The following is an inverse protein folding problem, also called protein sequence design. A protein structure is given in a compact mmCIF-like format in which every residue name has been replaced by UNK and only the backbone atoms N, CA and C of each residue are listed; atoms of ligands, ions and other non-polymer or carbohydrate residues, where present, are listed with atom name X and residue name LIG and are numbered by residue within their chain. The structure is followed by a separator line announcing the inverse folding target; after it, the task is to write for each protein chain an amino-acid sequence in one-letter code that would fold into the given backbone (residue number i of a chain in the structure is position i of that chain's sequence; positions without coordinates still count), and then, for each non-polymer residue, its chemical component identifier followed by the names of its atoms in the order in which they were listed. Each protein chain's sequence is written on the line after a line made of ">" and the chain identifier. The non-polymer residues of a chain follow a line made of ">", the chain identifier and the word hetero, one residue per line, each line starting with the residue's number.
data_IF_367397092779
#
_entry.id   IF_367397092779
#
_cell.length_a   1.000
_cell.length_b   1.000
_cell.length_c   1.000
_cell.angle_alpha   90.00
_cell.angle_beta   90.00
_cell.angle_gamma   90.00
#
_symmetry.space_group_name_H-M   'P 1'
#
loop_
_entity.id
_entity.type
_entity.pdbx_description
1 polymer ?
#
# COMPACT_ATOMS: atom_id res chain seq x y z
N UNK A 1 13.34 -30.89 13.10
CA UNK A 1 13.85 -29.42 13.55
C UNK A 1 14.01 -29.23 15.05
N UNK A 2 15.05 -28.94 14.97
CA UNK A 2 15.24 -28.47 16.68
C UNK A 2 14.38 -26.79 15.90
N UNK A 3 13.33 -26.37 17.02
CA UNK A 3 12.86 -25.12 17.15
C UNK A 3 14.44 -24.08 17.76
N UNK A 4 15.25 -23.39 16.82
CA UNK A 4 15.46 -22.42 17.34
C UNK A 4 15.24 -21.39 17.92
N UNK A 5 15.88 -20.98 19.42
CA UNK A 5 14.77 -20.36 20.15
C UNK A 5 14.53 -18.97 19.63
N UNK A 6 13.28 -17.99 20.10
CA UNK A 6 12.38 -17.76 19.41
C UNK A 6 12.29 -16.77 20.81
N UNK A 7 13.26 -15.19 21.37
CA UNK A 7 13.16 -14.55 22.59
C UNK A 7 11.77 -14.41 23.31
N UNK A 8 10.72 -13.98 22.43
CA UNK A 8 9.06 -14.13 22.13
C UNK A 8 8.16 -14.91 22.85
N UNK A 9 7.26 -15.05 23.24
CA UNK A 9 5.76 -15.76 23.24
C UNK A 9 4.73 -15.34 22.08
N UNK A 10 4.01 -15.67 21.15
CA UNK A 10 2.71 -15.14 20.91
C UNK A 10 3.42 -15.19 19.05
N UNK A 11 2.56 -15.42 18.43
CA UNK A 11 2.70 -14.90 16.73
C UNK A 11 3.39 -13.74 16.25
N UNK A 12 3.97 -12.92 16.99
CA UNK A 12 4.36 -11.15 16.62
C UNK A 12 4.63 -10.89 17.85
N UNK A 13 5.58 -9.82 18.00
CA UNK A 13 5.90 -8.78 18.76
C UNK A 13 5.66 -7.31 18.32
N UNK A 14 4.94 -6.80 19.05
CA UNK A 14 5.15 -5.59 19.14
C UNK A 14 5.69 -5.18 20.01
N UNK A 15 7.36 -4.66 19.55
CA UNK A 15 8.38 -3.52 20.11
C UNK A 15 8.01 -2.33 20.26
N UNK A 16 6.93 -1.77 19.90
CA UNK A 16 6.40 -0.76 19.98
C UNK A 16 5.44 -0.26 21.04
N UNK A 17 4.92 -1.30 21.29
CA UNK A 17 3.99 -1.57 22.62
C UNK A 17 2.56 -0.66 22.11
N UNK A 18 2.60 -0.32 20.74
CA UNK A 18 1.73 0.73 20.14
C UNK A 18 -0.07 -0.19 20.44
N UNK A 19 0.07 -1.81 20.64
CA UNK A 19 -1.13 -2.34 20.56
C UNK A 19 -1.60 -3.26 19.32
N UNK A 20 -0.68 -3.26 18.10
CA UNK A 20 -1.14 -3.98 17.15
C UNK A 20 -2.45 -5.32 17.40
N UNK A 21 -3.52 -5.59 16.77
CA UNK A 21 -4.27 -7.16 16.95
C UNK A 21 -4.54 -7.15 15.79
N UNK A 22 -5.09 -8.66 15.62
CA UNK A 22 -5.99 -9.18 14.64
C UNK A 22 -7.33 -8.88 14.56
N UNK A 23 -7.70 -8.73 13.76
CA UNK A 23 -9.93 -7.97 14.08
C UNK A 23 -10.12 -9.15 14.81
N UNK A 24 -10.99 -8.57 15.23
CA UNK A 24 -11.97 -9.23 16.57
C UNK A 24 -13.50 -8.18 16.62
N UNK A 25 -14.38 -9.46 15.95
CA UNK A 25 -16.16 -8.81 16.30
C UNK A 25 -16.07 -7.89 17.18
N UNK A 26 -15.90 -8.79 18.28
CA UNK A 26 -16.70 -8.11 19.53
C UNK A 26 -15.63 -6.52 20.34
N UNK A 27 -14.75 -6.35 19.29
CA UNK A 27 -14.02 -5.39 20.15
C UNK A 27 -13.64 -4.07 19.13
N UNK A 28 -13.29 -3.14 19.63
CA UNK A 28 -13.31 -1.73 18.64
C UNK A 28 -12.12 -2.27 18.38
N UNK A 29 -12.00 -2.15 16.15
CA UNK A 29 -10.83 -2.15 15.77
C UNK A 29 -10.74 -0.82 15.32
N UNK A 30 -9.48 -0.37 15.96
CA UNK A 30 -9.06 0.58 14.86
C UNK A 30 -8.09 0.36 14.10
N UNK A 31 -8.52 1.37 12.50
CA UNK A 31 -7.64 0.84 11.03
C UNK A 31 -6.17 0.85 11.68
N UNK A 32 -5.59 1.77 11.96
CA UNK A 32 -4.13 1.68 12.34
C UNK A 32 -3.42 0.68 12.97
N UNK A 33 -4.25 0.09 13.61
CA UNK A 33 -3.79 -0.78 14.76
C UNK A 33 -4.18 -2.13 14.28
N UNK A 34 -5.35 -2.39 13.85
CA UNK A 34 -5.74 -3.68 13.22
C UNK A 34 -5.00 -4.42 12.36
N UNK A 35 -4.21 -5.60 12.41
CA UNK A 35 -3.65 -6.43 11.12
C UNK A 35 -4.55 -7.09 10.58
N UNK A 36 -4.54 -6.41 9.23
CA UNK A 36 -5.69 -7.04 8.35
C UNK A 36 -5.11 -8.42 7.30
N UNK A 37 -3.64 -8.67 7.09
CA UNK A 37 -3.01 -9.67 6.61
C UNK A 37 -1.50 -9.70 7.24
N UNK A 38 -1.29 -10.94 6.85
CA UNK A 38 0.40 -10.84 6.52
C UNK A 38 1.05 -11.96 5.38
N UNK A 39 2.09 -11.31 5.04
CA UNK A 39 2.78 -11.83 3.81
C UNK A 39 4.14 -12.66 4.58
N UNK A 40 3.61 -14.00 4.45
CA UNK A 40 4.77 -14.79 5.49
C UNK A 40 5.84 -15.47 4.30
N UNK A 41 6.60 -16.20 4.07
CA UNK A 41 8.36 -16.56 3.68
C UNK A 41 8.51 -18.17 4.29
N UNK A 42 8.08 -18.74 4.48
CA UNK A 42 8.72 -19.79 5.90
C UNK A 42 9.93 -20.07 5.41
N UNK A 43 10.85 -20.20 4.29
CA UNK A 43 12.23 -20.54 4.04
C UNK A 43 13.20 -19.38 4.30
N UNK A 44 12.57 -17.67 4.76
CA UNK A 44 13.88 -16.84 5.36
C UNK A 44 12.99 -16.88 6.39
N UNK A 45 12.01 -17.02 6.81
CA UNK A 45 11.28 -17.23 8.25
C UNK A 45 11.17 -15.66 8.76
N UNK A 46 10.63 -14.75 7.59
CA UNK A 46 10.37 -13.30 7.76
C UNK A 46 8.85 -13.31 7.06
N UNK A 47 8.34 -12.14 7.89
CA UNK A 47 6.48 -12.09 7.33
C UNK A 47 6.58 -10.42 7.72
N UNK A 48 6.34 -9.86 6.97
CA UNK A 48 5.38 -8.48 6.87
C UNK A 48 3.66 -8.53 7.20
N UNK A 49 3.54 -7.92 7.66
CA UNK A 49 2.33 -7.71 8.49
C UNK A 49 1.61 -6.14 8.02
N UNK A 50 0.05 -6.31 7.49
CA UNK A 50 -0.48 -5.18 6.82
C UNK A 50 -1.87 -4.38 7.40
N UNK A 51 -1.67 -3.68 7.75
CA UNK A 51 -2.98 -2.74 8.19
C UNK A 51 -4.24 -2.61 6.89
N UNK A 52 -5.13 -2.56 7.24
CA UNK A 52 -6.24 -2.80 6.02
C UNK A 52 -5.91 -1.37 4.93
N UNK A 53 -5.37 -0.44 5.34
CA UNK A 53 -4.73 0.84 4.39
C UNK A 53 -3.86 0.32 3.17
N UNK A 54 -3.16 -0.84 3.78
CA UNK A 54 -1.86 -0.84 2.86
C UNK A 54 -0.73 -1.05 3.51
N UNK A 55 -0.21 -0.33 5.04
CA UNK A 55 0.54 -0.08 5.54
C UNK A 55 1.30 -0.76 6.28
N UNK A 56 2.76 -1.59 5.86
CA UNK A 56 3.36 -2.10 6.82
C UNK A 56 3.06 -1.99 8.09
N UNK A 57 3.33 -2.90 8.98
CA UNK A 57 3.21 -2.86 10.24
C UNK A 57 5.01 -2.97 10.74
N UNK A 58 5.42 -2.23 11.79
CA UNK A 58 6.56 -2.71 12.07
C UNK A 58 7.12 -3.94 13.96
N UNK A 59 6.11 -5.14 13.08
CA UNK A 59 6.24 -6.19 13.90
C UNK A 59 7.26 -7.42 13.83
N UNK A 60 7.66 -7.93 14.84
CA UNK A 60 8.38 -8.90 14.72
C UNK A 60 7.64 -10.14 14.82
N UNK A 61 7.69 -10.75 13.26
CA UNK A 61 7.40 -12.21 13.29
C UNK A 61 7.91 -13.43 14.20
N UNK A 62 7.01 -14.13 15.15
CA UNK A 62 7.70 -15.66 15.59
C UNK A 62 7.32 -16.75 14.34
N UNK A 63 8.53 -17.40 13.93
CA UNK A 63 8.35 -18.28 12.64
C UNK A 63 7.67 -19.64 12.74
N UNK A 64 7.53 -19.86 13.87
CA UNK A 64 6.86 -20.81 14.36
C UNK A 64 5.65 -21.23 15.14
N UNK A 65 4.89 -19.73 15.63
CA UNK A 65 3.72 -19.72 16.10
C UNK A 65 3.24 -19.29 14.98
N UNK A 66 3.85 -18.29 14.26
CA UNK A 66 3.03 -17.01 13.20
C UNK A 66 1.99 -18.62 12.00
N UNK A 67 3.11 -19.38 11.57
CA UNK A 67 1.99 -20.52 10.63
C UNK A 67 0.85 -21.20 11.36
N UNK A 68 0.29 -21.14 13.00
CA UNK A 68 -0.97 -21.62 13.18
C UNK A 68 -1.79 -20.52 12.70
N UNK A 69 -1.22 -19.49 13.60
CA UNK A 69 -2.21 -18.01 13.33
C UNK A 69 -2.58 -17.77 12.05
N UNK A 70 -2.21 -18.03 11.13
CA UNK A 70 -2.51 -17.70 9.57
C UNK A 70 -3.45 -19.19 9.18
N UNK A 71 -3.25 -19.67 9.91
CA UNK A 71 -3.71 -21.29 9.37
C UNK A 71 -5.45 -21.22 9.93
N UNK A 72 -5.71 -20.73 11.29
CA UNK A 72 -6.78 -20.17 12.26
C UNK A 72 -7.37 -18.77 11.26
N UNK A 73 -6.72 -17.84 11.05
CA UNK A 73 -7.15 -16.44 10.77
C UNK A 73 -7.25 -16.22 9.23
N UNK A 74 -6.70 -17.36 8.48
CA UNK A 74 -6.94 -17.05 6.95
C UNK A 74 -8.13 -16.56 6.57
N UNK A 75 -9.07 -16.04 6.04
CA UNK A 75 -9.65 -15.83 5.38
C UNK A 75 -9.67 -15.86 3.73
N UNK A 76 -8.45 -15.58 3.07
CA UNK A 76 -8.17 -15.79 2.23
C UNK A 76 -6.87 -15.75 1.82
N UNK A 77 -6.31 -16.87 0.95
CA UNK A 77 -4.84 -16.93 1.02
C UNK A 77 -4.59 -16.85 -0.42
N UNK A 78 -3.48 -15.90 -1.14
CA UNK A 78 -3.13 -15.83 -2.23
C UNK A 78 -1.11 -16.05 -2.24
N UNK A 79 -0.91 -16.63 -3.03
CA UNK A 79 0.37 -16.47 -3.05
C UNK A 79 0.64 -15.45 -4.13
N UNK A 80 0.94 -14.43 -3.07
CA UNK A 80 1.53 -12.93 -3.74
C UNK A 80 3.10 -12.84 -3.79
N UNK A 81 3.68 -12.67 -5.26
CA UNK A 81 5.15 -13.04 -5.17
C UNK A 81 5.45 -11.28 -5.50
N UNK A 82 5.86 -10.62 -4.73
CA UNK A 82 6.36 -8.91 -3.91
C UNK A 82 7.62 -9.25 -5.17
N UNK A 83 6.67 -8.23 -6.38
CA UNK A 83 8.00 -7.59 -7.39
C UNK A 83 8.14 -6.15 -7.21
N UNK A 84 9.86 -5.94 -7.28
CA UNK A 84 10.49 -4.31 -7.07
C UNK A 84 11.67 -4.61 -6.68
N UNK A 85 12.03 -3.32 -6.42
CA UNK A 85 13.37 -3.10 -5.98
C UNK A 85 12.71 -2.55 -4.58
N UNK A 86 13.46 -2.55 -3.63
CA UNK A 86 12.89 -1.97 -2.22
C UNK A 86 13.26 -2.80 -1.02
N UNK A 87 12.71 -2.56 0.21
CA UNK A 87 13.20 -3.30 1.88
C UNK A 87 12.34 -4.73 1.80
N UNK A 88 11.03 -4.61 1.05
CA UNK A 88 10.03 -5.52 0.85
C UNK A 88 9.91 -6.48 -0.19
N UNK A 89 11.00 -6.21 -1.38
CA UNK A 89 10.89 -7.08 -2.38
C UNK A 89 11.42 -8.32 -2.23
N UNK A 90 11.63 -9.34 -3.09
CA UNK A 90 12.04 -10.18 -3.12
C UNK A 90 13.83 -9.77 -3.25
N UNK A 91 14.70 -10.42 -2.46
CA UNK A 91 16.12 -10.45 -2.66
C UNK A 91 16.57 -10.91 -4.15
N UNK A 92 17.46 -10.15 -4.32
CA UNK A 92 18.04 -10.40 -5.83
C UNK A 92 18.47 -11.34 -6.19
N UNK A 93 19.73 -12.07 -5.02
CA UNK A 93 19.64 -13.24 -5.58
C UNK A 93 19.01 -14.50 -5.67
N UNK A 94 17.65 -14.65 -4.83
CA UNK A 94 16.55 -15.49 -4.81
C UNK A 94 15.97 -15.46 -6.32
N UNK A 95 15.95 -14.00 -6.81
CA UNK A 95 15.34 -13.68 -8.17
C UNK A 95 15.87 -13.86 -9.16
N UNK A 96 17.89 -14.35 -9.07
CA UNK A 96 18.68 -14.70 -9.80
C UNK A 96 18.69 -16.38 -10.12
N UNK A 97 18.24 -17.00 -8.81
CA UNK A 97 17.94 -18.25 -8.71
C UNK A 97 16.67 -18.81 -9.28
N UNK A 98 15.49 -18.09 -9.21
CA UNK A 98 14.22 -18.37 -9.55
C UNK A 98 14.38 -18.73 -10.90
N UNK A 99 14.64 -17.27 -11.78
CA UNK A 99 15.26 -17.35 -13.23
C UNK A 99 15.81 -18.55 -13.62
N UNK A 100 17.05 -18.67 -13.56
CA UNK A 100 17.75 -19.49 -13.36
C UNK A 100 16.93 -20.92 -13.69
N UNK A 101 15.96 -21.36 -12.63
CA UNK A 101 15.02 -22.36 -12.66
C UNK A 101 13.94 -22.95 -13.36
N UNK A 102 13.68 -21.34 -14.78
CA UNK A 102 12.95 -20.99 -15.74
C UNK A 102 11.37 -20.54 -15.42
N UNK A 103 11.44 -20.59 -13.76
CA UNK A 103 10.35 -19.76 -13.58
C UNK A 103 10.16 -18.28 -13.83
N UNK A 104 9.23 -18.13 -14.54
CA UNK A 104 9.15 -16.68 -14.84
C UNK A 104 8.57 -15.51 -13.85
N UNK A 105 9.52 -15.22 -12.84
CA UNK A 105 8.66 -14.13 -11.72
C UNK A 105 8.67 -12.81 -12.87
N UNK A 106 7.04 -12.98 -13.06
CA UNK A 106 6.35 -11.83 -13.88
C UNK A 106 6.50 -10.91 -13.37
N UNK A 107 7.44 -9.89 -13.86
CA UNK A 107 7.70 -8.19 -13.36
C UNK A 107 6.54 -7.46 -14.01
N UNK A 108 5.68 -8.09 -14.06
CA UNK A 108 3.86 -6.66 -14.02
C UNK A 108 4.69 -5.84 -13.07
N UNK A 109 4.89 -4.70 -13.68
CA UNK A 109 4.61 -3.15 -12.41
C UNK A 109 3.96 -3.53 -11.72
N UNK A 110 3.95 -3.21 -10.40
CA UNK A 110 2.32 -3.48 -9.54
C UNK A 110 1.81 -2.09 -10.38
N UNK A 111 0.45 -2.49 -10.87
CA UNK A 111 -0.30 -1.75 -12.21
C UNK A 111 -0.97 -0.13 -11.54
N UNK A 112 -0.16 0.21 -10.48
CA UNK A 112 -0.50 1.76 -10.05
C UNK A 112 0.33 2.59 -10.25
N UNK A 113 1.32 2.05 -11.08
CA UNK A 113 2.03 3.22 -12.27
C UNK A 113 1.27 3.55 -13.56
N UNK A 114 0.13 4.61 -13.21
CA UNK A 114 -0.02 5.47 -13.73
C UNK A 114 1.21 6.11 -14.20
N UNK A 115 1.61 6.61 -15.23
CA UNK A 115 2.66 7.44 -15.42
C UNK A 115 2.52 8.30 -14.81
N UNK A 116 3.33 9.47 -14.14
CA UNK A 116 3.34 10.87 -13.77
C UNK A 116 2.70 11.81 -14.59
N UNK A 117 3.22 11.39 -15.50
CA UNK A 117 2.28 11.70 -16.83
C UNK A 117 0.37 11.73 -16.68
N UNK A 118 0.49 10.74 -16.81
CA UNK A 118 -1.13 10.31 -16.35
C UNK A 118 -1.91 10.40 -15.42
N UNK A 119 -1.28 10.78 -13.73
CA UNK A 119 -1.73 11.14 -13.18
C UNK A 119 -2.08 12.63 -12.84
N UNK A 120 -0.79 13.45 -13.93
CA UNK A 120 -1.45 14.86 -13.81
C UNK A 120 -2.58 15.08 -15.01
N UNK A 121 -2.54 14.26 -16.36
CA UNK A 121 -3.62 14.35 -17.24
C UNK A 121 -4.78 14.28 -16.09
N UNK A 122 -5.17 13.36 -15.55
CA UNK A 122 -6.53 12.38 -15.28
C UNK A 122 -6.66 13.62 -14.09
N UNK A 123 -5.87 14.67 -12.84
CA UNK A 123 -5.99 15.91 -12.37
C UNK A 123 -6.23 17.17 -12.80
N UNK A 124 -5.93 17.02 -13.93
CA UNK A 124 -6.34 18.07 -14.77
C UNK A 124 -7.82 18.02 -15.02
N UNK A 125 -8.30 16.44 -15.78
CA UNK A 125 -9.54 16.65 -16.22
C UNK A 125 -10.43 16.57 -15.00
N UNK A 126 -10.12 16.45 -14.02
CA UNK A 126 -10.95 16.54 -12.98
C UNK A 126 -10.99 17.71 -11.73
N UNK A 127 -10.00 18.56 -12.20
CA UNK A 127 -10.54 20.08 -11.94
C UNK A 127 -10.80 20.73 -12.66
N UNK A 128 -11.33 20.41 -14.51
CA UNK A 128 -11.84 20.70 -15.47
C UNK A 128 -13.30 20.37 -15.00
N UNK A 129 -13.87 19.29 -14.82
CA UNK A 129 -15.04 18.91 -14.24
C UNK A 129 -15.55 19.98 -13.28
N UNK A 130 -14.82 19.86 -12.14
CA UNK A 130 -15.09 20.94 -11.30
C UNK A 130 -15.26 22.32 -11.61
N UNK A 131 -14.45 22.59 -12.36
CA UNK A 131 -15.10 24.12 -12.46
C UNK A 131 -16.17 23.99 -13.39
N UNK A 132 -16.34 23.19 -14.52
CA UNK A 132 -18.05 23.12 -14.87
C UNK A 132 -18.96 22.98 -14.20
N UNK A 133 -18.98 22.41 -12.89
CA UNK A 133 -19.83 22.30 -12.04
C UNK A 133 -19.95 23.84 -11.16
N UNK A 134 -19.07 24.09 -10.51
CA UNK A 134 -19.19 25.33 -10.42
C UNK A 134 -19.59 26.79 -11.04
N UNK A 135 -19.34 26.80 -12.38
CA UNK A 135 -20.49 27.77 -13.54
C UNK A 135 -20.91 27.31 -13.60
N UNK A 136 -22.00 25.93 -13.86
CA UNK A 136 -23.31 25.26 -13.72
C UNK A 136 -24.52 26.51 -12.54
N UNK A 137 -24.11 26.63 -11.41
CA UNK A 137 -25.18 26.43 -10.85
C UNK A 137 -25.56 28.49 -10.70
N UNK A 138 -26.87 28.16 -10.62
CA UNK A 138 -27.80 29.57 -11.10
C UNK A 138 -27.23 30.53 -10.12
N UNK A 139 -26.74 31.92 -10.57
CA UNK A 139 -26.32 32.93 -9.72
C UNK A 139 -25.16 33.66 -9.97
N UNK A 140 -25.24 35.08 -9.12
CA UNK A 140 -23.79 35.94 -9.22
C UNK A 140 -22.88 34.87 -8.22
N UNK A 141 -21.83 35.20 -9.07
CA UNK A 141 -21.08 34.68 -8.28
C UNK A 141 -20.27 34.79 -7.21
N UNK A 142 -19.96 34.37 -6.30
CA UNK A 142 -19.64 35.07 -5.00
C UNK A 142 -18.14 35.20 -5.00
N UNK A 143 -17.74 36.17 -3.30
CA UNK A 143 -15.99 35.79 -3.61
C UNK A 143 -15.76 35.34 -3.01
N UNK A 144 -16.31 33.88 -2.53
CA UNK A 144 -15.25 32.31 -2.30
C UNK A 144 -15.55 32.04 -3.76
N UNK A 145 -16.56 32.08 -4.55
CA UNK A 145 -16.83 30.83 -5.93
C UNK A 145 -15.55 31.87 -6.54
N UNK A 146 -15.39 33.03 -6.53
CA UNK A 146 -14.08 33.95 -7.56
C UNK A 146 -13.02 33.33 -6.92
N UNK A 147 -12.46 33.21 -5.54
CA UNK A 147 -11.31 32.79 -5.47
C UNK A 147 -11.00 31.11 -5.38
N UNK A 148 -12.09 30.20 -5.43
CA UNK A 148 -11.87 29.23 -5.57
C UNK A 148 -11.27 29.05 -7.37
N UNK A 149 -12.22 29.37 -8.24
CA UNK A 149 -12.22 29.28 -9.35
C UNK A 149 -11.28 30.27 -10.03
N UNK A 150 -9.96 30.84 -9.11
CA UNK A 150 -8.76 31.69 -9.44
C UNK A 150 -7.93 30.42 -9.03
N UNK A 151 -8.09 30.28 -7.84
CA UNK A 151 -7.28 28.99 -7.72
C UNK A 151 -7.15 27.49 -8.27
N UNK A 152 -8.40 26.61 -8.98
CA UNK A 152 -8.77 25.83 -9.61
C UNK A 152 -7.57 26.23 -11.15
N UNK A 153 -8.20 27.43 -11.94
CA UNK A 153 -7.23 28.24 -12.86
C UNK A 153 -5.63 27.84 -12.70
N UNK A 154 -5.04 28.31 -11.43
CA UNK A 154 -3.83 28.53 -11.57
C UNK A 154 -3.01 27.32 -11.24
N UNK A 155 -4.03 26.58 -10.23
CA UNK A 155 -3.60 25.04 -10.25
C UNK A 155 -3.09 24.01 -11.87
N UNK A 156 -4.15 24.64 -12.40
CA UNK A 156 -4.26 23.69 -14.15
C UNK A 156 -3.22 24.43 -14.74
N UNK A 157 -2.86 25.53 -14.36
CA UNK A 157 -1.58 26.18 -15.63
C UNK A 157 -0.46 25.54 -14.75
N UNK A 158 -0.39 25.66 -13.54
CA UNK A 158 0.82 24.83 -12.80
C UNK A 158 0.97 23.65 -13.58
N UNK A 159 -0.28 22.31 -13.65
CA UNK A 159 -0.04 21.00 -14.12
C UNK A 159 0.51 21.05 -15.60
N UNK A 160 0.10 22.24 -16.53
CA UNK A 160 0.30 22.47 -17.84
C UNK A 160 2.11 22.90 -17.75
N UNK A 161 2.13 23.54 -16.93
CA UNK A 161 3.90 24.11 -17.13
C UNK A 161 4.63 22.44 -16.63
N UNK A 162 4.39 21.49 -15.84
CA UNK A 162 5.07 20.75 -15.53
C UNK A 162 4.98 19.63 -16.34
N UNK A 163 3.84 19.59 -17.17
CA UNK A 163 3.81 18.42 -18.50
C UNK A 163 4.46 18.82 -19.90
N UNK A 164 4.82 20.23 -19.72
CA UNK A 164 5.20 20.79 -20.98
C UNK A 164 7.19 21.08 -20.79
N UNK A 165 7.28 21.05 -19.27
CA UNK A 165 9.01 21.03 -18.91
C UNK A 165 9.42 19.54 -18.79
N UNK A 166 8.79 18.15 -19.28
CA UNK A 166 9.24 17.08 -19.35
C UNK A 166 8.66 17.01 -20.58
N UNK A 167 8.47 17.31 -21.68
CA UNK A 167 8.38 17.36 -22.74
C UNK A 167 9.73 17.02 -23.98
#
# INVERSE_FOLDING_TARGET
>A
MRRSHCPFKGPFLDSYSVGFRIYRPDAINWRHRTIAGVSWNGEEQEAFFFNPDGLVLPLKPNPWELPELIRKNAVRREFSSIHGTGHFAMKEGRRTALKSLGMNVMNKPIQNSASWSDTLKIRKAHLNALLKTINAGPGKTSPIQTLTINAIKSEMAHIESQLNRRR
#
